data_IF_971509405437
#
_entry.id   IF_971509405437
#
_cell.length_a   1.000
_cell.length_b   1.000
_cell.length_c   1.000
_cell.angle_alpha   90.00
_cell.angle_beta   90.00
_cell.angle_gamma   90.00
#
_symmetry.space_group_name_H-M   'P 1'
#
loop_
_entity.id
_entity.type
_entity.pdbx_description
1 polymer ?
#
# COMPACT_ATOMS: atom_id res chain seq x y z
N UNK A 1 -27.10 3.39 -16.56
CA UNK A 1 -28.03 2.07 -16.10
C UNK A 1 -27.21 0.81 -16.93
N UNK A 2 -27.53 0.99 -18.29
CA UNK A 2 -26.64 -0.66 -18.91
C UNK A 2 -25.28 -0.67 -19.33
N UNK A 3 -24.31 0.50 -18.93
CA UNK A 3 -22.74 0.27 -19.07
C UNK A 3 -22.81 -0.06 -17.42
N UNK A 4 -23.28 0.11 -16.42
CA UNK A 4 -22.85 -0.26 -14.88
C UNK A 4 -23.25 -2.33 -14.57
N UNK A 5 -24.13 -2.56 -15.44
CA UNK A 5 -24.21 -3.69 -15.50
C UNK A 5 -23.12 -4.75 -16.36
N UNK A 6 -22.54 -3.97 -16.66
CA UNK A 6 -21.69 -4.75 -17.53
C UNK A 6 -20.65 -4.97 -16.87
N UNK A 7 -20.19 -4.29 -15.55
CA UNK A 7 -18.55 -4.35 -14.48
C UNK A 7 -18.39 -4.94 -14.06
N UNK A 8 -19.75 -5.77 -13.59
CA UNK A 8 -19.99 -6.67 -12.47
C UNK A 8 -19.30 -7.74 -12.50
N UNK A 9 -19.66 -8.66 -13.73
CA UNK A 9 -19.06 -9.54 -14.09
C UNK A 9 -17.15 -9.76 -14.25
N UNK A 10 -16.48 -8.54 -14.35
CA UNK A 10 -15.24 -8.84 -14.32
C UNK A 10 -14.58 -8.02 -12.95
N UNK A 11 -16.08 -7.60 -12.42
CA UNK A 11 -15.19 -7.37 -10.77
C UNK A 11 -14.93 -8.96 -10.10
N UNK A 12 -15.92 -9.39 -10.46
CA UNK A 12 -16.55 -10.68 -9.62
C UNK A 12 -14.75 -11.53 -10.40
N UNK A 13 -14.62 -11.40 -11.38
CA UNK A 13 -13.45 -12.06 -11.69
C UNK A 13 -11.99 -11.67 -11.21
N UNK A 14 -12.30 -10.35 -11.33
CA UNK A 14 -10.78 -9.19 -10.34
C UNK A 14 -10.74 -10.04 -9.10
N UNK A 15 -11.88 -9.98 -8.32
CA UNK A 15 -11.83 -10.26 -6.74
C UNK A 15 -12.26 -11.18 -6.65
N UNK A 16 -12.15 -12.39 -7.44
CA UNK A 16 -11.80 -14.11 -7.31
C UNK A 16 -9.82 -14.26 -7.34
N UNK A 17 -9.78 -13.49 -8.23
CA UNK A 17 -8.61 -13.87 -8.61
C UNK A 17 -7.32 -13.18 -7.47
N UNK A 18 -7.89 -12.02 -6.45
CA UNK A 18 -7.28 -11.66 -5.92
C UNK A 18 -7.62 -12.33 -4.70
N UNK A 19 -8.54 -13.10 -4.11
CA UNK A 19 -8.97 -13.86 -3.41
C UNK A 19 -8.07 -15.17 -3.58
N UNK A 20 -7.80 -15.58 -4.51
CA UNK A 20 -6.92 -16.84 -4.71
C UNK A 20 -5.75 -16.59 -4.40
N UNK A 21 -5.37 -15.38 -4.84
CA UNK A 21 -3.88 -15.36 -4.23
C UNK A 21 -3.59 -15.17 -2.80
N UNK A 22 -5.31 -14.29 -2.37
CA UNK A 22 -4.99 -14.16 -0.55
C UNK A 22 -4.93 -15.07 0.19
N UNK A 23 -5.55 -16.32 -0.33
CA UNK A 23 -5.64 -18.01 0.51
C UNK A 23 -4.47 -18.59 0.23
N UNK A 24 -3.33 -18.62 -1.05
CA UNK A 24 -2.58 -19.57 -1.31
C UNK A 24 -1.13 -18.90 -1.43
N UNK A 25 -1.33 -17.94 -1.95
CA UNK A 25 0.76 -16.81 -1.37
C UNK A 25 0.69 -17.35 -0.19
N UNK A 26 1.79 -17.19 -0.22
CA UNK A 26 2.57 -17.26 1.08
C UNK A 26 2.52 -16.23 1.71
N UNK A 27 2.55 -15.95 2.98
CA UNK A 27 2.57 -14.26 3.86
C UNK A 27 4.00 -13.69 3.70
N UNK A 28 3.71 -12.69 3.58
CA UNK A 28 4.85 -11.75 3.11
C UNK A 28 5.28 -11.03 4.38
N UNK A 29 6.97 -10.87 4.89
CA UNK A 29 7.29 -10.61 6.24
C UNK A 29 6.48 -9.21 6.73
N UNK A 30 6.32 -8.42 6.03
CA UNK A 30 5.89 -6.88 6.42
C UNK A 30 4.66 -7.20 6.39
N UNK A 31 3.94 -8.13 5.89
CA UNK A 31 2.04 -8.47 6.27
C UNK A 31 2.20 -8.71 7.47
N UNK A 32 2.98 -9.65 8.03
CA UNK A 32 2.87 -10.67 9.15
C UNK A 32 3.56 -9.42 10.44
N UNK A 33 4.26 -8.48 9.92
CA UNK A 33 4.60 -7.72 10.72
C UNK A 33 3.29 -6.67 11.07
N UNK A 34 2.53 -6.57 9.96
CA UNK A 34 1.11 -5.69 9.92
C UNK A 34 0.46 -6.05 10.52
N UNK A 35 -0.07 -7.81 10.81
CA UNK A 35 -0.64 -8.29 11.72
C UNK A 35 -0.39 -8.18 13.46
N UNK A 36 0.58 -8.14 13.46
CA UNK A 36 1.02 -7.56 15.10
C UNK A 36 0.48 -6.46 15.24
N UNK A 37 0.15 -5.25 14.44
CA UNK A 37 -0.71 -3.84 14.76
C UNK A 37 -1.99 -4.16 14.75
N UNK A 38 -2.36 -4.89 14.06
CA UNK A 38 -3.53 -5.44 14.48
C UNK A 38 -4.13 -6.63 15.62
N UNK A 39 -3.52 -6.73 16.30
CA UNK A 39 -3.24 -7.03 17.66
C UNK A 39 -3.18 -6.66 18.42
N UNK A 40 -2.93 -5.37 18.41
CA UNK A 40 -2.52 -4.00 19.37
C UNK A 40 -3.24 -2.80 18.63
N UNK A 41 -4.36 -2.68 18.36
CA UNK A 41 -5.04 -1.86 18.11
C UNK A 41 -4.62 -0.23 18.42
N UNK A 42 -3.92 0.57 17.56
CA UNK A 42 -4.01 2.07 18.22
C UNK A 42 -3.90 3.11 17.63
N UNK A 43 -3.88 4.22 17.47
CA UNK A 43 -4.14 5.45 16.95
C UNK A 43 -2.72 6.17 15.90
N UNK A 44 -1.73 4.75 15.88
CA UNK A 44 -0.85 5.08 15.19
C UNK A 44 0.14 3.74 15.87
N UNK A 45 1.44 3.27 15.06
CA UNK A 45 2.26 2.47 14.88
C UNK A 45 3.41 3.29 14.88
N UNK A 46 4.68 2.59 14.85
CA UNK A 46 6.06 3.05 14.84
C UNK A 46 6.40 4.02 13.76
N UNK A 47 6.42 3.27 12.40
CA UNK A 47 6.63 3.74 11.11
C UNK A 47 4.92 3.77 10.01
N UNK A 48 4.30 3.44 10.56
CA UNK A 48 2.79 3.85 9.84
C UNK A 48 1.32 4.31 10.38
N UNK A 49 0.62 5.14 9.60
CA UNK A 49 -0.39 5.43 10.58
C UNK A 49 -1.72 4.13 10.65
N UNK A 50 -2.59 3.85 11.12
CA UNK A 50 -3.47 3.14 11.51
C UNK A 50 -3.36 2.67 10.75
N UNK A 51 -4.04 3.11 9.65
CA UNK A 51 -5.24 2.36 8.66
C UNK A 51 -5.00 0.83 8.60
N UNK A 52 -3.58 0.04 7.95
CA UNK A 52 -3.03 -1.27 7.93
C UNK A 52 -3.16 -1.66 9.18
N UNK A 53 -3.15 -1.41 10.25
CA UNK A 53 -3.54 -2.16 12.06
C UNK A 53 -5.08 -2.59 11.61
N UNK A 54 -5.99 -1.50 11.29
CA UNK A 54 -7.15 -1.60 11.20
C UNK A 54 -7.56 -2.77 10.76
N UNK A 55 -7.52 -2.58 9.47
CA UNK A 55 -7.61 -3.82 8.31
C UNK A 55 -6.70 -5.21 8.78
N UNK A 56 -6.05 -5.50 9.22
CA UNK A 56 -5.99 -6.55 9.72
C UNK A 56 -6.50 -6.74 10.73
N UNK A 57 -6.84 -6.47 12.04
CA UNK A 57 -8.16 -6.53 12.98
C UNK A 57 -9.25 -7.14 12.26
N UNK A 58 -9.90 -6.19 11.47
CA UNK A 58 -11.13 -6.60 11.22
C UNK A 58 -10.93 -7.92 10.01
N UNK A 59 -10.15 -7.75 9.41
CA UNK A 59 -10.07 -9.13 8.52
C UNK A 59 -9.74 -10.46 9.86
N UNK A 60 -8.76 -10.46 10.53
CA UNK A 60 -8.93 -11.26 11.77
C UNK A 60 -10.30 -11.46 12.40
N UNK A 61 -10.81 -10.55 12.86
CA UNK A 61 -12.23 -10.51 13.49
C UNK A 61 -13.02 -11.66 12.67
N UNK A 62 -12.97 -11.72 11.38
CA UNK A 62 -14.55 -11.84 10.08
C UNK A 62 -13.48 -13.28 9.98
N UNK A 63 -12.80 -13.52 10.01
CA UNK A 63 -11.88 -15.12 9.34
C UNK A 63 -11.23 -15.88 10.50
N UNK A 64 -12.03 -16.78 10.84
CA UNK A 64 -10.99 -18.20 11.81
C UNK A 64 -10.07 -18.49 11.55
N UNK A 65 -8.93 -18.06 12.61
CA UNK A 65 -7.00 -19.02 11.93
C UNK A 65 -7.23 -20.45 12.37
N UNK A 66 -8.19 -21.10 11.89
CA UNK A 66 -8.20 -22.50 11.93
C UNK A 66 -7.39 -23.71 11.37
N UNK A 67 -6.72 -23.07 10.29
CA UNK A 67 -6.05 -23.48 9.04
C UNK A 67 -5.11 -22.84 8.41
N UNK A 68 -3.78 -22.63 7.79
CA UNK A 68 -2.76 -21.99 7.45
C UNK A 68 -3.84 -20.89 5.94
N UNK A 69 -4.37 -21.49 5.33
CA UNK A 69 -5.11 -20.55 4.12
C UNK A 69 -5.98 -19.75 4.54
N UNK A 70 -7.03 -19.66 5.75
CA UNK A 70 -7.84 -19.09 6.63
C UNK A 70 -6.89 -18.39 7.34
N UNK A 71 -5.57 -18.14 7.76
CA UNK A 71 -4.82 -17.88 8.62
C UNK A 71 -4.21 -16.89 7.90
N UNK A 72 -3.81 -16.80 6.40
CA UNK A 72 -3.85 -15.96 5.30
C UNK A 72 -4.78 -15.07 4.93
N UNK A 73 -5.70 -15.54 4.77
CA UNK A 73 -6.78 -14.43 4.54
C UNK A 73 -7.39 -14.26 5.46
N UNK A 74 -7.25 -14.27 6.73
CA UNK A 74 -7.45 -13.08 8.01
C UNK A 74 -6.57 -12.19 8.09
N UNK A 75 -5.46 -11.66 7.55
CA UNK A 75 -4.63 -10.88 7.22
C UNK A 75 -4.99 -10.15 5.88
N UNK A 76 -5.67 -10.57 5.18
CA UNK A 76 -6.03 -10.00 3.62
C UNK A 76 -7.27 -9.95 3.26
N UNK A 77 -8.44 -10.65 3.87
CA UNK A 77 -9.57 -9.70 3.47
C UNK A 77 -10.33 -8.49 3.09
N UNK A 78 -10.08 -8.16 4.29
CA UNK A 78 -10.23 -6.22 3.15
C UNK A 78 -9.87 -5.60 2.25
N UNK A 79 -8.40 -6.28 2.46
CA UNK A 79 -7.41 -5.87 1.09
C UNK A 79 -8.04 -6.42 -0.06
N UNK A 80 -8.17 -7.24 -0.46
CA UNK A 80 -9.12 -7.66 -1.23
C UNK A 80 -10.39 -7.11 -1.66
N UNK A 81 -11.33 -6.86 -0.55
CA UNK A 81 -12.23 -5.70 -0.93
C UNK A 81 -12.25 -4.47 -1.28
N UNK A 82 -11.56 -3.99 -0.55
CA UNK A 82 -10.54 -2.45 -1.00
C UNK A 82 -10.05 -2.51 -1.96
N UNK A 83 -10.00 -3.84 -2.57
CA UNK A 83 -9.10 -3.16 -4.09
C UNK A 83 -9.85 -3.40 -5.29
N UNK A 84 -10.85 -4.24 -4.93
CA UNK A 84 -12.21 -4.32 -6.02
C UNK A 84 -12.86 -3.30 -5.90
N UNK A 85 -13.03 -2.40 -4.44
CA UNK A 85 -13.67 -1.34 -4.66
C UNK A 85 -12.78 -0.02 -5.25
N UNK A 86 -11.66 -0.23 -4.94
CA UNK A 86 -10.69 0.69 -5.73
C UNK A 86 -10.83 0.31 -7.58
N UNK A 87 -10.91 -1.14 -7.65
CA UNK A 87 -11.11 -0.99 -9.23
C UNK A 87 -12.61 -0.30 -9.84
N UNK A 88 -13.32 -0.63 -8.72
CA UNK A 88 -15.08 -0.25 -9.23
C UNK A 88 -14.98 1.75 -9.00
N UNK A 89 -14.35 2.05 -8.03
CA UNK A 89 -14.14 3.79 -8.37
C UNK A 89 -13.31 4.22 -9.32
N UNK A 90 -12.52 3.81 -9.68
CA UNK A 90 -11.54 4.02 -10.97
C UNK A 90 -12.64 3.86 -12.29
N UNK A 91 -12.99 2.99 -12.26
CA UNK A 91 -13.47 2.83 -13.19
C UNK A 91 -14.96 3.99 -13.38
N UNK A 92 -15.54 3.77 -12.53
CA UNK A 92 -16.99 5.28 -12.09
C UNK A 92 -16.53 6.56 -12.49
N UNK A 93 -14.69 6.57 -11.81
CA UNK A 93 -14.65 8.08 -12.47
C UNK A 93 -14.66 8.28 -13.74
N UNK A 94 -13.81 7.06 -14.70
CA UNK A 94 -14.08 6.97 -15.67
C UNK A 94 -15.60 7.43 -16.71
N UNK A 95 -16.21 6.34 -16.43
CA UNK A 95 -17.16 6.13 -16.76
C UNK A 95 -18.03 7.49 -16.76
N UNK A 96 -18.12 8.44 -16.13
CA UNK A 96 -18.85 9.63 -16.12
C UNK A 96 -17.53 10.54 -16.79
N UNK A 97 -16.90 10.22 -17.55
CA UNK A 97 -16.32 11.12 -18.44
C UNK A 97 -17.16 10.93 -20.04
N UNK A 98 -18.26 11.43 -20.28
CA UNK A 98 -19.39 11.65 -21.41
C UNK A 98 -18.27 11.56 -22.37
N UNK A 99 -17.35 11.85 -22.62
CA UNK A 99 -16.27 11.68 -23.66
C UNK A 99 -15.58 10.67 -24.36
N UNK A 100 -15.46 9.81 -23.16
CA UNK A 100 -14.57 8.41 -23.00
C UNK A 100 -15.51 7.25 -23.25
N UNK A 101 -15.88 6.68 -24.75
CA UNK A 101 -16.33 5.81 -24.84
C UNK A 101 -15.53 4.52 -24.84
N UNK A 102 -14.60 4.11 -23.89
CA UNK A 102 -13.90 3.56 -23.42
C UNK A 102 -14.81 1.76 -23.25
N UNK A 103 -14.33 0.38 -24.06
CA UNK A 103 -14.78 -0.79 -23.44
C UNK A 103 -14.21 -1.02 -22.18
N UNK A 104 -15.04 -1.78 -21.09
CA UNK A 104 -14.47 -2.19 -19.94
C UNK A 104 -13.31 -3.15 -19.91
N UNK A 105 -13.24 -3.76 -21.08
CA UNK A 105 -12.16 -4.51 -21.19
C UNK A 105 -10.60 -3.91 -20.90
N UNK A 106 -10.32 -2.31 -21.85
CA UNK A 106 -9.43 -1.68 -22.27
C UNK A 106 -8.84 -1.45 -20.81
N UNK A 107 -10.21 -0.82 -20.30
CA UNK A 107 -9.25 0.09 -18.69
C UNK A 107 -8.90 -1.46 -17.85
N UNK A 108 -9.69 -2.41 -18.23
CA UNK A 108 -9.29 -3.58 -17.30
C UNK A 108 -7.72 -3.99 -17.83
N UNK A 109 -7.97 -4.39 -18.84
CA UNK A 109 -6.56 -4.75 -19.23
C UNK A 109 -5.43 -3.58 -19.05
N UNK A 110 -5.43 -2.19 -18.85
CA UNK A 110 -4.82 -0.83 -18.46
C UNK A 110 -4.37 -1.00 -16.75
N UNK A 111 -5.37 -1.51 -15.97
CA UNK A 111 -4.73 -2.15 -14.40
C UNK A 111 -4.12 -3.35 -14.21
N UNK A 112 -4.95 -4.19 -15.08
CA UNK A 112 -4.54 -6.02 -14.91
C UNK A 112 -2.89 -5.32 -15.76
N UNK A 113 -2.20 -4.84 -16.17
CA UNK A 113 -0.89 -4.57 -17.28
C UNK A 113 0.00 -4.08 -15.77
N UNK A 114 -0.60 -3.54 -14.78
CA UNK A 114 0.51 -2.56 -13.39
C UNK A 114 0.40 -3.79 -12.41
N UNK A 115 2.13 -4.09 -12.29
CA UNK A 115 2.67 -4.79 -11.26
C UNK A 115 2.11 -4.73 -10.08
N UNK A 116 2.92 -3.43 -9.25
CA UNK A 116 1.88 -3.48 -8.15
C UNK A 116 1.19 -3.23 -7.50
N UNK A 117 0.39 -2.45 -8.94
CA UNK A 117 -1.35 -2.57 -8.54
C UNK A 117 -1.78 -3.97 -8.49
N UNK A 118 -1.34 -4.89 -9.26
CA UNK A 118 -1.99 -5.96 -8.83
C UNK A 118 -1.92 -6.94 -7.59
N UNK A 119 -0.28 -6.51 -7.17
CA UNK A 119 0.13 -7.29 -5.83
C UNK A 119 -0.60 -6.81 -4.89
N UNK A 120 -0.61 -5.56 -4.39
CA UNK A 120 -1.51 -4.69 -3.51
C UNK A 120 -2.99 -5.25 -4.00
N UNK A 121 -3.44 -5.97 -4.58
CA UNK A 121 -5.30 -6.38 -4.70
C UNK A 121 -4.87 -7.43 -3.35
N UNK A 122 -3.91 -8.15 -3.22
CA UNK A 122 -3.94 -8.99 -2.29
C UNK A 122 -2.66 -9.43 -0.76
N UNK A 123 -1.99 -8.33 -1.52
CA UNK A 123 -0.82 -7.88 0.10
C UNK A 123 -1.71 -6.55 1.17
N UNK A 124 -1.17 -7.15 1.94
CA UNK A 124 -1.97 -6.24 3.05
C UNK A 124 -0.27 -4.94 3.71
N UNK A 125 -0.48 -4.41 2.86
CA UNK A 125 0.11 -3.06 3.30
C UNK A 125 0.05 -1.66 3.49
N UNK A 126 0.19 -0.60 3.89
CA UNK A 126 -0.09 0.72 3.75
C UNK A 126 -0.38 1.35 2.37
N UNK A 127 0.05 1.04 1.33
CA UNK A 127 -0.27 0.89 0.05
C UNK A 127 -1.64 0.89 -0.02
N UNK A 128 -2.01 -0.97 0.09
CA UNK A 128 -3.55 -1.38 -0.70
C UNK A 128 -4.34 -0.07 0.01
N UNK A 129 -4.81 0.80 1.37
CA UNK A 129 -5.68 1.50 1.51
C UNK A 129 -5.45 2.68 1.19
N UNK A 130 -4.16 2.92 0.82
CA UNK A 130 -3.88 4.77 0.04
C UNK A 130 -4.25 4.37 -1.22
N UNK A 131 -4.17 3.20 -1.87
CA UNK A 131 -4.85 3.17 -3.60
C UNK A 131 -6.28 3.16 -3.29
N UNK A 132 -6.91 3.17 -2.34
CA UNK A 132 -8.48 3.15 -2.20
C UNK A 132 -8.73 4.52 -2.41
N UNK A 133 -8.64 4.94 -0.90
CA UNK A 133 -8.73 6.34 -0.64
C UNK A 133 -8.03 7.63 -1.76
N UNK A 134 -6.79 7.02 -2.55
CA UNK A 134 -6.26 7.67 -3.62
C UNK A 134 -7.82 8.04 -4.94
N UNK A 135 -7.97 6.57 -5.15
CA UNK A 135 -9.03 6.19 -5.90
C UNK A 135 -10.79 7.20 -5.34
N UNK A 136 -10.73 7.41 -4.56
CA UNK A 136 -12.17 8.12 -3.87
C UNK A 136 -12.04 9.67 -3.65
N UNK A 137 -10.61 9.96 -3.69
CA UNK A 137 -9.99 11.50 -3.65
C UNK A 137 -10.34 11.81 -5.03
N UNK A 138 -9.54 11.20 -6.44
CA UNK A 138 -9.94 11.68 -7.58
C UNK A 138 -11.40 11.59 -7.91
N UNK A 139 -12.15 10.62 -7.76
CA UNK A 139 -13.95 10.27 -7.42
C UNK A 139 -14.56 11.43 -7.36
N UNK A 140 -14.14 12.09 -6.33
CA UNK A 140 -15.08 12.94 -5.45
C UNK A 140 -14.34 14.44 -5.73
N UNK A 141 -13.12 14.66 -5.91
CA UNK A 141 -12.14 15.80 -6.84
C UNK A 141 -13.12 16.32 -8.06
N UNK A 142 -13.58 14.91 -9.01
CA UNK A 142 -14.16 15.15 -10.44
C UNK A 142 -15.39 15.72 -9.98
N UNK A 143 -16.10 15.31 -9.05
CA UNK A 143 -17.52 15.71 -8.76
C UNK A 143 -17.61 16.73 -8.14
N UNK A 144 -16.23 17.34 -7.41
CA UNK A 144 -16.20 18.95 -6.79
C UNK A 144 -16.02 19.91 -8.09
N UNK A 145 -15.28 19.42 -8.71
CA UNK A 145 -14.78 19.94 -10.05
C UNK A 145 -15.84 20.35 -11.35
N UNK A 146 -17.37 19.44 -11.34
CA UNK A 146 -18.32 19.80 -11.86
C UNK A 146 -19.75 20.33 -11.53
N UNK A 147 -19.30 20.96 -10.28
CA UNK A 147 -20.42 21.64 -9.40
C UNK A 147 -21.33 22.71 -10.08
N UNK A 148 -20.97 23.63 -10.35
CA UNK A 148 -21.88 23.98 -11.69
C UNK A 148 -22.88 24.30 -12.14
N UNK A 149 -24.23 23.08 -11.81
CA UNK A 149 -25.49 22.61 -12.38
C UNK A 149 -25.69 21.85 -10.79
N UNK A 150 -25.19 21.60 -9.54
CA UNK A 150 -26.14 20.58 -9.19
C UNK A 150 -26.92 21.22 -7.87
N UNK A 151 -27.74 20.30 -7.28
CA UNK A 151 -28.17 20.84 -5.83
C UNK A 151 -27.11 20.80 -4.82
N UNK A 152 -27.70 22.00 -3.84
CA UNK A 152 -26.56 22.29 -2.70
C UNK A 152 -26.09 20.76 -2.10
N UNK A 153 -27.15 19.96 -1.55
CA UNK A 153 -26.97 18.59 -0.88
C UNK A 153 -25.77 17.40 -1.87
N UNK A 154 -26.22 17.12 -2.86
CA UNK A 154 -25.23 16.70 -3.58
C UNK A 154 -23.57 17.48 -3.46
N UNK A 155 -23.56 18.56 -3.48
CA UNK A 155 -22.12 20.06 -3.41
C UNK A 155 -21.74 19.39 -2.02
N UNK A 156 -22.32 19.25 -0.94
CA UNK A 156 -21.96 18.92 -0.14
C UNK A 156 -21.51 17.55 1.14
N UNK A 157 -22.31 16.38 0.18
CA UNK A 157 -21.83 15.09 0.24
C UNK A 157 -20.66 14.87 -0.70
N UNK A 158 -19.97 15.89 -1.90
CA UNK A 158 -18.62 15.78 -2.47
C UNK A 158 -18.12 15.85 -1.28
N UNK A 159 -17.98 17.38 -1.16
CA UNK A 159 -16.82 17.86 -0.25
C UNK A 159 -17.08 16.86 1.12
N UNK A 160 -17.48 16.17 1.76
CA UNK A 160 -17.59 15.49 2.46
C UNK A 160 -16.92 14.36 2.53
N UNK A 161 -16.82 14.14 1.05
CA UNK A 161 -16.26 12.83 0.72
C UNK A 161 -15.23 13.33 0.28
N UNK A 162 -14.63 13.94 -0.35
CA UNK A 162 -13.39 14.81 -0.35
C UNK A 162 -12.83 14.94 0.98
N UNK A 163 -13.20 15.67 2.01
CA UNK A 163 -12.36 15.39 3.34
C UNK A 163 -12.04 13.88 3.61
N UNK A 164 -13.13 12.79 3.91
CA UNK A 164 -12.88 11.58 3.80
C UNK A 164 -11.66 10.75 3.53
N UNK A 165 -12.16 11.22 2.33
CA UNK A 165 -10.71 10.86 1.30
C UNK A 165 -9.41 11.24 1.45
N UNK A 166 -9.48 12.43 2.24
CA UNK A 166 -8.04 12.85 2.41
C UNK A 166 -7.60 12.46 3.89
N UNK A 167 -8.58 12.63 4.65
CA UNK A 167 -7.98 11.88 6.11
C UNK A 167 -7.63 10.37 5.96
N UNK A 168 -8.73 9.48 5.05
CA UNK A 168 -8.58 7.65 4.97
C UNK A 168 -6.56 7.76 3.88
N UNK A 169 -6.50 8.73 3.24
CA UNK A 169 -5.12 8.54 2.21
C UNK A 169 -4.14 9.00 3.63
N UNK A 170 -4.40 10.21 4.20
CA UNK A 170 -3.46 10.37 5.49
C UNK A 170 -3.21 9.13 6.85
N UNK A 171 -4.49 8.55 6.96
CA UNK A 171 -4.55 7.65 7.94
C UNK A 171 -3.78 6.03 7.07
N UNK A 172 -3.67 6.05 5.51
CA UNK A 172 -2.79 5.02 5.14
C UNK A 172 -1.65 5.20 4.88
N UNK A 173 -1.00 6.32 4.95
CA UNK A 173 0.26 7.00 4.63
C UNK A 173 0.55 8.38 4.53
N UNK A 174 1.81 8.62 5.22
CA UNK A 174 2.15 10.09 5.31
C UNK A 174 2.41 10.72 3.86
N UNK A 175 2.60 9.92 2.45
CA UNK A 175 3.18 10.22 1.51
C UNK A 175 1.92 11.37 1.02
N UNK A 176 0.49 10.71 1.49
CA UNK A 176 -0.40 11.60 1.21
C UNK A 176 -0.73 13.01 1.15
N UNK A 177 0.21 13.84 1.79
CA UNK A 177 0.46 15.20 1.79
C UNK A 177 1.08 15.84 0.40
N UNK A 178 1.64 14.55 -0.24
CA UNK A 178 2.03 15.30 -1.58
C UNK A 178 1.42 15.20 -2.42
N UNK A 179 0.16 14.30 -2.54
CA UNK A 179 -0.85 14.49 -3.42
C UNK A 179 -1.87 15.31 -3.27
N UNK A 180 -2.38 15.70 -1.65
CA UNK A 180 -2.80 16.97 -1.83
C UNK A 180 -2.41 18.13 -2.34
N UNK A 181 -0.87 18.40 -1.71
CA UNK A 181 0.02 19.29 -2.30
C UNK A 181 -0.25 19.66 -3.62
N UNK A 182 -0.04 18.57 -4.26
CA UNK A 182 -0.09 18.71 -5.58
C UNK A 182 -1.21 18.69 -6.64
N UNK A 183 -2.40 18.55 -5.91
CA UNK A 183 -3.45 18.99 -6.28
C UNK A 183 -4.25 20.37 -6.24
N UNK A 184 -3.33 21.00 -5.37
CA UNK A 184 -3.55 22.22 -4.58
C UNK A 184 -2.60 22.97 -5.85
N UNK A 185 -1.40 22.72 -5.99
CA UNK A 185 -0.63 23.63 -6.52
C UNK A 185 -0.81 23.04 -8.36
N UNK A 186 -1.86 22.28 -8.87
CA UNK A 186 -2.27 22.05 -9.96
C UNK A 186 -3.61 22.97 -10.53
N UNK A 187 -4.27 23.25 -9.32
CA UNK A 187 -5.23 24.18 -9.26
C UNK A 187 -5.43 24.98 -7.99
N UNK A 188 -4.73 26.23 -7.93
CA UNK A 188 -4.55 27.38 -7.10
C UNK A 188 -5.87 28.18 -6.28
N UNK A 189 -6.99 27.83 -7.38
CA UNK A 189 -8.32 28.43 -6.75
C UNK A 189 -8.69 27.89 -5.64
N UNK A 190 -8.51 26.56 -5.60
CA UNK A 190 -8.97 25.67 -4.39
C UNK A 190 -8.39 27.13 -2.72
N UNK A 191 -7.49 27.39 -2.82
CA UNK A 191 -6.66 28.19 -1.59
C UNK A 191 -7.76 29.62 -1.47
N UNK A 192 -8.50 29.81 -2.03
CA UNK A 192 -9.74 30.93 -1.94
C UNK A 192 -11.11 30.11 -1.99
N UNK A 193 -11.27 28.79 -2.02
CA UNK A 193 -12.50 27.96 -2.09
C UNK A 193 -13.10 27.73 -0.65
N UNK A 194 -14.27 28.28 0.08
CA UNK A 194 -14.46 27.57 1.32
C UNK A 194 -14.75 26.30 1.40
N UNK A 195 -15.57 25.52 0.18
CA UNK A 195 -15.35 24.23 0.08
C UNK A 195 -14.58 23.51 0.30
N UNK A 196 -13.21 23.79 -0.09
CA UNK A 196 -12.25 23.31 -0.10
C UNK A 196 -11.51 22.76 1.28
N UNK A 197 -11.61 24.71 1.77
CA UNK A 197 -11.39 24.46 2.75
C UNK A 197 -12.42 23.67 4.46
N UNK A 198 -13.31 23.58 4.20
CA UNK A 198 -14.23 22.54 4.60
C UNK A 198 -13.81 20.97 4.62
N UNK A 199 -13.38 20.96 3.22
CA UNK A 199 -12.65 19.55 3.33
C UNK A 199 -11.40 19.20 3.56
N UNK A 200 -10.80 20.45 3.85
CA UNK A 200 -9.61 20.20 4.64
C UNK A 200 -9.74 20.56 6.16
N UNK A 201 -10.62 20.86 6.63
CA UNK A 201 -10.89 21.12 7.98
C UNK A 201 -11.43 19.64 8.53
N UNK A 202 -12.56 18.74 7.34
CA UNK A 202 -12.99 17.61 7.95
C UNK A 202 -12.01 16.53 8.21
N UNK A 203 -10.46 16.59 7.43
CA UNK A 203 -9.66 15.70 7.64
C UNK A 203 -9.06 15.84 8.30
N UNK A 204 -8.82 17.58 8.70
CA UNK A 204 -8.27 17.35 9.90
C UNK A 204 -8.61 17.55 11.22
N UNK A 205 -9.93 17.65 11.28
CA UNK A 205 -10.69 16.92 12.62
C UNK A 205 -10.71 15.24 12.89
N UNK A 206 -10.79 14.56 11.45
CA UNK A 206 -10.27 13.34 11.36
C UNK A 206 -9.28 12.83 12.13
N UNK A 207 -7.96 13.75 11.71
CA UNK A 207 -6.72 13.46 11.47
C UNK A 207 -6.24 13.94 13.36
N UNK A 208 -7.36 13.80 14.22
CA UNK A 208 -6.74 14.53 15.75
C UNK A 208 -6.41 13.03 16.30
N UNK A 209 -7.34 12.39 16.18
CA UNK A 209 -6.81 11.28 17.26
C UNK A 209 -5.82 10.15 16.70
N UNK A 210 -4.58 10.49 16.01
CA UNK A 210 -3.65 9.97 15.21
C UNK A 210 -2.28 10.84 15.66
N UNK A 211 -2.61 12.00 15.44
CA UNK A 211 -1.92 13.91 16.06
C UNK A 211 -1.67 13.33 17.43
N UNK A 212 -2.69 13.23 17.91
CA UNK A 212 -2.83 13.26 19.48
C UNK A 212 -2.28 12.32 20.06
N UNK A 213 -1.94 11.01 19.20
CA UNK A 213 -1.17 9.50 19.07
C UNK A 213 0.34 10.17 19.40
N UNK A 214 0.53 10.74 18.40
CA UNK A 214 2.30 11.15 17.73
C UNK A 214 2.52 12.05 18.76
N UNK A 215 2.09 13.18 19.42
CA UNK A 215 2.07 13.78 20.50
C UNK A 215 2.49 12.94 21.57
N UNK A 216 1.32 11.97 22.50
CA UNK A 216 1.80 11.66 23.39
C UNK A 216 2.97 10.14 23.41
N UNK A 217 3.47 9.87 21.98
CA UNK A 217 4.49 8.84 22.26
C UNK A 217 6.02 9.81 21.42
N UNK A 218 5.95 10.91 21.52
CA UNK A 218 7.03 11.68 21.48
C UNK A 218 7.55 11.46 19.65
N UNK A 219 6.47 11.34 18.98
CA UNK A 219 6.48 11.70 17.58
C UNK A 219 7.33 10.59 16.87
N UNK A 220 6.80 9.06 16.88
CA UNK A 220 8.33 8.01 17.07
C UNK A 220 8.13 7.84 15.28
N UNK A 221 7.24 8.07 14.37
CA UNK A 221 6.98 7.52 13.67
C UNK A 221 7.89 9.33 12.11
N UNK A 222 7.11 10.51 12.92
CA UNK A 222 8.19 11.42 12.07
C UNK A 222 9.13 11.64 12.44
N UNK A 223 9.75 11.25 13.55
CA UNK A 223 11.38 11.18 13.89
C UNK A 223 11.92 10.23 12.87
N UNK A 224 11.15 9.04 12.56
CA UNK A 224 11.94 8.03 12.11
C UNK A 224 12.01 8.09 10.32
N UNK A 225 10.87 9.04 9.47
CA UNK A 225 10.59 9.14 8.49
C UNK A 225 12.09 10.45 8.28
N UNK A 226 11.52 11.75 9.28
CA UNK A 226 12.28 12.41 8.86
C UNK A 226 13.83 12.96 9.42
N UNK A 227 14.07 12.00 9.97
CA UNK A 227 15.56 12.10 10.80
C UNK A 227 16.46 10.29 11.00
N UNK A 228 15.84 9.33 11.23
CA UNK A 228 16.40 8.30 11.72
C UNK A 228 16.69 7.46 10.43
N UNK A 229 16.03 7.80 9.27
CA UNK A 229 16.02 7.21 7.63
C UNK A 229 17.41 7.64 6.66
N UNK A 230 17.95 8.36 7.05
CA UNK A 230 19.07 9.60 6.48
C UNK A 230 19.92 8.51 6.17
N UNK A 231 20.49 7.89 4.86
CA UNK A 231 21.52 7.10 5.09
C UNK A 231 22.56 7.92 3.94
N UNK A 232 23.66 7.55 3.76
CA UNK A 232 25.10 8.20 2.93
C UNK A 232 24.44 7.82 1.43
N UNK A 233 24.52 9.11 0.39
CA UNK A 233 24.28 8.70 -0.61
C UNK A 233 25.39 7.78 -1.00
N UNK A 234 24.97 6.75 -2.17
CA UNK A 234 25.76 6.01 -3.34
C UNK A 234 24.80 6.39 -4.55
N UNK A 235 25.56 6.40 -5.69
CA UNK A 235 25.36 6.57 -6.82
C UNK A 235 24.12 5.40 -7.66
N UNK A 236 24.00 4.58 -7.09
CA UNK A 236 23.05 2.91 -7.24
C UNK A 236 21.71 3.75 -7.00
N UNK A 237 21.51 4.01 -5.94
CA UNK A 237 19.92 4.62 -5.48
C UNK A 237 19.59 5.47 -6.58
N UNK A 238 20.13 6.42 -7.50
CA UNK A 238 19.46 6.91 -8.29
C UNK A 238 19.91 6.20 -9.73
N UNK A 239 20.69 5.43 -9.72
CA UNK A 239 20.52 4.86 -11.58
C UNK A 239 19.20 3.77 -10.98
N UNK A 240 19.19 3.23 -10.07
CA UNK A 240 18.10 2.22 -9.73
C UNK A 240 16.84 3.04 -9.97
N UNK A 241 16.47 3.78 -9.91
CA UNK A 241 15.27 4.61 -9.57
C UNK A 241 13.96 4.59 -10.75
N UNK A 242 15.01 4.76 -12.33
CA UNK A 242 14.18 4.09 -13.29
C UNK A 242 13.67 2.66 -13.82
N UNK A 243 14.96 1.88 -13.66
CA UNK A 243 14.38 0.34 -13.18
C UNK A 243 13.12 -0.05 -12.44
N UNK A 244 12.83 0.57 -11.34
CA UNK A 244 12.38 0.81 -9.95
C UNK A 244 10.96 0.73 -10.38
N UNK A 245 10.72 2.06 -11.41
CA UNK A 245 10.05 2.52 -11.11
C UNK A 245 9.46 1.34 -12.98
N UNK A 246 10.17 1.31 -14.00
CA UNK A 246 9.58 -0.59 -14.63
C UNK A 246 8.68 -1.51 -14.10
N UNK A 247 9.79 -1.98 -12.86
CA UNK A 247 8.96 -2.62 -11.87
C UNK A 247 7.96 -2.43 -11.37
N UNK A 248 7.23 -1.25 -10.54
CA UNK A 248 5.88 -0.87 -10.41
C UNK A 248 4.92 -0.26 -11.35
N UNK A 249 5.32 -0.37 -12.72
CA UNK A 249 4.17 0.18 -13.51
C UNK A 249 4.44 -0.68 -14.92
N UNK A 250 5.42 -1.25 -15.20
CA UNK A 250 5.97 -1.68 -16.53
C UNK A 250 6.36 -1.11 -17.22
N UNK A 251 7.44 -1.15 -18.32
CA UNK A 251 8.12 0.19 -19.37
C UNK A 251 7.76 0.98 -20.10
N UNK A 252 5.89 0.13 -20.55
CA UNK A 252 5.12 0.82 -21.42
C UNK A 252 4.30 1.65 -20.72
N UNK A 253 3.74 1.47 -19.79
CA UNK A 253 2.78 2.34 -18.74
C UNK A 253 3.27 3.59 -18.34
N UNK A 254 4.72 2.84 -17.99
CA UNK A 254 5.62 4.55 -16.77
C UNK A 254 6.27 5.41 -18.42
N UNK A 255 6.38 5.07 -19.19
CA UNK A 255 6.62 5.76 -20.41
C UNK A 255 5.45 7.03 -20.69
N UNK A 256 4.47 6.12 -20.91
CA UNK A 256 2.87 6.38 -21.80
C UNK A 256 2.60 7.86 -20.17
N UNK A 257 2.25 7.63 -19.34
CA UNK A 257 1.57 7.83 -17.89
C UNK A 257 2.67 8.99 -17.59
N UNK A 258 4.25 9.07 -17.98
CA UNK A 258 5.11 10.91 -18.18
C UNK A 258 5.08 11.41 -19.04
N UNK A 259 4.64 10.81 -20.17
CA UNK A 259 4.28 11.51 -21.69
C UNK A 259 2.84 12.44 -21.15
N UNK A 260 1.74 11.33 -21.50
CA UNK A 260 0.34 11.87 -21.15
C UNK A 260 0.77 13.11 -20.22
N UNK A 261 1.12 12.97 -19.08
CA UNK A 261 1.28 13.80 -17.72
C UNK A 261 1.93 15.55 -18.36
N UNK A 262 3.26 15.55 -19.09
CA UNK A 262 3.78 16.23 -20.21
C UNK A 262 3.19 16.85 -20.60
N UNK A 263 2.07 16.26 -21.74
CA UNK A 263 1.40 17.02 -22.48
C UNK A 263 0.12 17.59 -21.78
N UNK A 264 -0.41 17.17 -20.29
CA UNK A 264 -1.30 17.77 -19.61
C UNK A 264 -1.24 18.59 -18.97
N UNK A 265 0.21 18.87 -18.28
CA UNK A 265 0.64 19.48 -17.22
C UNK A 265 -0.02 20.95 -17.18
N UNK A 266 -0.33 21.88 -18.57
CA UNK A 266 -0.85 22.97 -18.71
C UNK A 266 -2.07 23.15 -19.07
N UNK A 267 -3.21 22.28 -19.33
CA UNK A 267 -4.22 21.99 -19.65
C UNK A 267 -4.95 22.76 -18.99
N UNK A 268 -6.28 23.10 -19.08
CA UNK A 268 -7.31 24.13 -18.87
C UNK A 268 -8.35 22.84 -18.39
N UNK A 269 -8.62 22.01 -18.29
CA UNK A 269 -8.86 20.73 -17.56
C UNK A 269 -8.24 20.52 -16.41
N UNK A 270 -8.62 21.08 -15.34
CA UNK A 270 -8.44 21.07 -13.96
C UNK A 270 -7.99 19.41 -13.27
N UNK A 271 -8.67 18.87 -13.87
CA UNK A 271 -9.28 17.50 -13.29
C UNK A 271 -7.90 16.61 -14.09
N UNK A 272 -7.74 16.56 -15.71
CA UNK A 272 -6.63 16.12 -16.20
C UNK A 272 -5.31 17.12 -16.05
N UNK A 273 -4.84 18.10 -14.98
CA UNK A 273 -3.82 18.72 -14.88
C UNK A 273 -3.52 17.97 -13.33
N UNK A 274 -4.74 17.69 -12.57
CA UNK A 274 -4.46 17.46 -11.13
C UNK A 274 -3.81 16.08 -11.37
N UNK A 275 -4.19 14.80 -12.24
CA UNK A 275 -3.77 13.74 -12.43
C UNK A 275 -2.48 14.19 -13.24
N UNK A 276 -1.68 14.80 -14.01
CA UNK A 276 -0.38 15.34 -14.18
C UNK A 276 0.33 15.44 -13.84
N UNK A 277 -0.05 16.40 -12.57
CA UNK A 277 0.68 17.38 -11.60
C UNK A 277 1.03 15.67 -10.72
N UNK A 278 0.06 15.24 -10.01
CA UNK A 278 0.12 14.08 -9.59
C UNK A 278 1.78 12.69 -9.86
N UNK A 279 1.22 12.51 -10.96
CA UNK A 279 2.36 11.84 -11.82
C UNK A 279 3.51 12.29 -11.42
N UNK A 280 3.62 13.06 -12.47
CA UNK A 280 5.62 14.52 -12.63
C UNK A 280 5.58 14.41 -11.07
N UNK A 281 4.86 15.33 -10.08
CA UNK A 281 5.60 15.75 -8.97
C UNK A 281 5.92 14.11 -8.30
N UNK A 282 5.01 13.33 -8.21
CA UNK A 282 5.90 12.15 -7.35
C UNK A 282 7.58 11.48 -7.97
N UNK A 283 6.81 11.60 -9.57
CA UNK A 283 7.92 10.83 -10.09
C UNK A 283 9.61 11.70 -10.15
N UNK A 284 9.38 13.48 -9.97
CA UNK A 284 10.39 14.25 -9.94
C UNK A 284 10.97 14.24 -8.32
N UNK A 285 9.87 14.39 -7.26
CA UNK A 285 10.17 14.21 -6.00
C UNK A 285 11.00 13.15 -5.56
N UNK A 286 10.59 11.70 -6.10
CA UNK A 286 11.19 10.69 -5.51
C UNK A 286 12.69 10.56 -6.50
N UNK A 287 12.93 10.85 -7.38
CA UNK A 287 14.30 11.30 -8.43
C UNK A 287 15.22 12.07 -7.36
N UNK A 288 14.49 13.27 -6.95
CA UNK A 288 15.72 14.11 -6.21
C UNK A 288 15.88 13.44 -4.95
N UNK A 289 14.69 12.72 -4.04
CA UNK A 289 15.27 11.46 -3.02
C UNK A 289 16.03 11.40 -3.04
N UNK A 290 16.34 10.60 -4.50
CA UNK A 290 17.12 9.39 -4.59
C UNK A 290 18.94 9.86 -4.63
N UNK A 291 18.64 10.87 -4.55
CA UNK A 291 20.08 11.94 -4.39
C UNK A 291 20.75 11.86 -2.84
N UNK A 292 19.43 11.51 -1.77
CA UNK A 292 19.55 11.80 -0.29
C UNK A 292 19.47 10.59 0.36
N UNK A 293 19.13 9.52 -0.84
CA UNK A 293 19.12 8.02 0.16
C UNK A 293 18.64 6.96 -0.59
N UNK A 294 18.00 5.98 -0.23
CA UNK A 294 17.83 4.77 -0.96
C UNK A 294 16.12 4.97 -0.62
N UNK A 295 15.23 5.10 -2.41
CA UNK A 295 13.77 5.12 -2.73
C UNK A 295 13.19 3.69 -3.08
N UNK A 296 12.29 3.17 -1.66
CA UNK A 296 11.34 2.37 -2.15
C UNK A 296 10.75 2.15 -3.44
N UNK A 297 10.66 1.04 -4.06
CA UNK A 297 10.32 1.23 -5.80
C UNK A 297 8.58 1.83 -5.62
N UNK A 298 7.99 1.00 -4.37
CA UNK A 298 6.45 1.30 -4.14
C UNK A 298 6.07 2.76 -3.68
N UNK A 299 6.84 3.72 -3.46
CA UNK A 299 5.94 4.99 -2.85
C UNK A 299 5.83 5.38 -3.98
N UNK A 300 5.97 5.41 -5.26
CA UNK A 300 5.23 5.87 -6.44
C UNK A 300 3.78 5.14 -6.46
N UNK A 301 3.70 4.36 -6.08
CA UNK A 301 2.66 3.24 -6.41
C UNK A 301 1.01 3.78 -6.13
N UNK A 302 0.83 5.30 -6.21
CA UNK A 302 0.02 5.95 -5.72
C UNK A 302 -0.67 6.69 -7.14
N UNK A 303 0.54 6.85 -7.62
CA UNK A 303 0.28 7.14 -9.12
C UNK A 303 -0.34 6.33 -9.95
N UNK A 304 -0.40 4.89 -9.91
CA UNK A 304 -1.10 4.04 -10.71
C UNK A 304 -2.57 4.31 -10.75
N UNK A 305 -3.56 5.00 -10.11
CA UNK A 305 -5.08 5.81 -10.18
C UNK A 305 -4.71 6.37 -11.29
N UNK A 306 -3.84 7.70 -10.94
CA UNK A 306 -4.32 8.93 -11.98
C UNK A 306 -3.45 8.15 -13.61
N UNK A 307 -2.39 7.03 -13.42
CA UNK A 307 -2.20 6.65 -14.96
C UNK A 307 -2.99 6.09 -15.20
N UNK A 308 -3.56 5.53 -14.87
CA UNK A 308 -4.90 4.88 -15.40
C UNK A 308 -6.05 5.23 -15.84
N UNK A 309 -6.30 6.46 -15.21
CA UNK A 309 -7.50 7.35 -15.87
C UNK A 309 -6.58 7.89 -16.61
N UNK A 310 -5.61 8.64 -17.03
CA UNK A 310 -4.90 9.62 -18.23
C UNK A 310 -4.98 8.54 -19.46
N UNK A 311 -4.63 7.22 -19.29
CA UNK A 311 -4.32 6.12 -20.39
C UNK A 311 -5.76 5.54 -21.28
N UNK A 312 -6.58 5.65 -19.96
CA UNK A 312 -7.94 5.53 -20.40
C UNK A 312 -8.38 6.48 -20.88
N UNK A 313 -8.03 7.67 -20.66
CA UNK A 313 -9.45 8.98 -21.18
C UNK A 313 -8.29 9.28 -22.23
N UNK A 314 -6.98 8.98 -22.63
CA UNK A 314 -6.25 9.55 -24.09
C UNK A 314 -6.21 8.06 -24.88
N UNK A 315 -7.33 6.96 -24.90
CA UNK A 315 -7.50 5.76 -25.45
C UNK A 315 -7.78 5.75 -27.00
N UNK A 316 -8.64 6.84 -27.02
CA UNK A 316 -9.26 7.43 -28.18
C UNK A 316 -8.60 8.49 -28.98
N UNK A 317 -7.45 9.00 -28.63
CA UNK A 317 -6.48 9.94 -28.92
C UNK A 317 -5.50 9.31 -30.03
N UNK A 318 -5.13 7.59 -29.78
CA UNK A 318 -4.45 7.19 -30.73
C UNK A 318 -4.79 6.55 -31.81
N UNK A 319 -3.42 6.26 -32.78
CA UNK A 319 -4.05 5.42 -33.90
C UNK A 319 -4.87 4.06 -33.79
N UNK A 320 -5.52 3.79 -34.96
CA UNK A 320 -6.00 2.68 -34.79
C UNK A 320 -4.68 1.45 -34.81
N UNK A 321 -3.61 1.47 -34.80
CA UNK A 321 -2.41 0.81 -35.23
C UNK A 321 -1.99 0.93 -34.03
N UNK A 322 -1.98 1.84 -33.28
CA UNK A 322 -1.38 2.35 -32.30
C UNK A 322 -1.92 1.78 -31.06
N UNK A 323 -3.79 1.72 -30.75
CA UNK A 323 -4.61 1.15 -29.59
C UNK A 323 -4.59 -0.40 -30.30
N UNK A 324 -4.17 -0.83 -31.33
CA UNK A 324 -3.68 -2.27 -31.69
C UNK A 324 -2.75 -3.00 -30.68
N UNK A 325 -1.68 -2.05 -30.78
CA UNK A 325 -0.22 -2.66 -30.64
C UNK A 325 -0.13 -2.34 -28.96
N UNK A 326 -1.08 -1.38 -28.07
CA UNK A 326 -1.06 -1.20 -26.94
C UNK A 326 -2.25 -1.95 -26.66
N UNK A 327 -3.04 -2.92 -27.13
CA UNK A 327 -3.95 -4.29 -26.47
C UNK A 327 -2.88 -4.90 -26.55
N UNK A 328 -2.79 -5.42 -27.41
CA UNK A 328 -1.69 -6.09 -27.43
C UNK A 328 -0.33 -6.31 -26.30
N UNK A 329 0.62 -5.43 -26.53
CA UNK A 329 1.76 -5.41 -24.96
C UNK A 329 1.12 -5.48 -23.80
N UNK A 330 0.38 -4.52 -23.59
CA UNK A 330 -0.53 -4.63 -22.04
C UNK A 330 -1.19 -5.85 -21.81
N UNK A 331 -1.95 -6.86 -23.11
CA UNK A 331 -2.24 -8.14 -23.01
C UNK A 331 -1.00 -9.03 -22.20
N UNK A 332 0.14 -9.17 -23.10
CA UNK A 332 1.30 -9.93 -22.77
C UNK A 332 1.78 -9.43 -21.40
N UNK A 333 1.50 -8.25 -20.70
CA UNK A 333 1.63 -7.84 -19.52
C UNK A 333 0.80 -8.07 -18.53
N UNK A 334 -0.05 -8.11 -18.74
CA UNK A 334 -1.63 -8.65 -17.64
C UNK A 334 -1.48 -10.28 -17.53
N UNK A 335 -0.94 -10.81 -18.82
CA UNK A 335 -0.95 -12.25 -19.17
C UNK A 335 0.55 -12.42 -18.09
N UNK A 336 1.60 -12.27 -18.08
CA UNK A 336 2.89 -12.32 -17.58
C UNK A 336 2.85 -12.06 -15.72
N UNK A 337 1.82 -11.05 -15.69
CA UNK A 337 1.40 -11.24 -14.23
C UNK A 337 0.12 -12.16 -13.74
N UNK A 338 -0.34 -12.43 -14.59
CA UNK A 338 -1.17 -13.66 -14.09
C UNK A 338 -0.58 -15.06 -14.15
N UNK A 339 0.41 -15.25 -14.72
CA UNK A 339 1.09 -16.39 -14.78
C UNK A 339 2.24 -15.97 -13.23
N UNK A 340 2.57 -14.69 -13.15
CA UNK A 340 3.33 -14.96 -11.89
C UNK A 340 2.59 -15.00 -10.46
N UNK A 341 1.28 -14.78 -10.58
CA UNK A 341 0.43 -14.87 -9.50
C UNK A 341 0.19 -16.36 -9.26
N UNK A 342 0.34 -17.03 -10.32
CA UNK A 342 -0.26 -18.94 -10.46
C UNK A 342 1.26 -18.95 -9.84
N UNK A 343 2.35 -19.04 -10.10
CA UNK A 343 3.46 -19.31 -9.67
C UNK A 343 3.42 -19.17 -8.47
N UNK A 344 3.49 -17.83 -7.56
CA UNK A 344 3.28 -17.42 -6.79
C UNK A 344 2.45 -18.50 -5.60
N UNK A 345 1.11 -18.90 -6.17
CA UNK A 345 0.41 -19.54 -5.71
C UNK A 345 0.67 -21.06 -5.39
N UNK A 346 1.34 -21.06 -6.15
CA UNK A 346 1.74 -22.80 -6.29
C UNK A 346 3.21 -22.73 -5.10
N UNK A 347 3.42 -21.72 -4.60
CA UNK A 347 4.47 -21.59 -3.72
C UNK A 347 6.25 -22.74 -4.34
N UNK A 348 6.10 -22.38 -5.93
CA UNK A 348 7.54 -23.38 -6.60
C UNK A 348 8.49 -22.29 -7.00
N UNK A 349 8.94 -21.17 -6.20
CA UNK A 349 9.90 -20.58 -6.41
C UNK A 349 11.04 -20.91 -5.09
N UNK A 350 12.00 -20.71 -5.59
CA UNK A 350 13.31 -21.00 -4.50
C UNK A 350 13.19 -20.17 -3.18
N UNK A 351 13.33 -20.70 -2.47
CA UNK A 351 13.23 -19.91 -1.26
C UNK A 351 14.33 -18.29 -1.29
N UNK A 352 15.64 -18.62 -2.06
CA UNK A 352 16.11 -17.57 -2.09
C UNK A 352 15.68 -16.41 -3.09
N UNK A 353 14.46 -16.44 -3.08
CA UNK A 353 13.78 -15.02 -3.51
C UNK A 353 13.63 -14.52 -2.55
N UNK A 354 13.26 -14.65 -1.28
CA UNK A 354 12.40 -14.29 -0.71
C UNK A 354 11.24 -14.07 -0.53
N UNK A 355 10.61 -14.73 -1.79
CA UNK A 355 9.27 -14.80 -1.45
C UNK A 355 8.01 -16.31 -1.48
N UNK A 356 9.23 -17.38 -1.58
CA UNK A 356 8.57 -18.83 -0.99
C UNK A 356 9.97 -19.22 0.39
N UNK A 357 9.23 -20.24 1.15
CA UNK A 357 10.00 -20.75 2.08
C UNK A 357 9.95 -20.79 3.10
N UNK A 358 9.26 -19.34 3.38
CA UNK A 358 8.90 -18.52 5.41
C UNK A 358 8.66 -19.80 6.22
N UNK A 359 7.51 -20.61 5.61
CA UNK A 359 6.70 -21.52 6.54
C UNK A 359 7.94 -22.63 7.09
N UNK A 360 8.94 -23.23 6.55
CA UNK A 360 9.39 -24.33 6.41
C UNK A 360 10.46 -23.46 7.29
N UNK A 361 11.49 -22.60 7.30
CA UNK A 361 12.34 -21.54 7.77
C UNK A 361 11.77 -21.42 9.28
N UNK A 362 10.57 -21.44 9.87
CA UNK A 362 10.05 -21.17 10.77
C UNK A 362 9.55 -22.18 11.15
N UNK A 363 9.62 -23.39 10.80
CA UNK A 363 9.31 -24.98 11.12
C UNK A 363 10.69 -25.24 11.79
N UNK A 364 12.01 -25.15 10.98
CA UNK A 364 13.33 -24.86 11.49
C UNK A 364 13.37 -24.48 12.95
N UNK A 365 13.09 -22.99 13.10
CA UNK A 365 13.61 -22.72 14.54
C UNK A 365 12.70 -23.03 15.44
N UNK A 366 11.17 -23.44 15.20
CA UNK A 366 10.07 -24.08 16.14
C UNK A 366 10.55 -25.61 16.91
N UNK A 367 11.21 -26.19 15.77
CA UNK A 367 12.00 -27.44 16.31
C UNK A 367 13.25 -27.04 16.97
N UNK A 368 13.49 -25.99 17.34
CA UNK A 368 15.00 -25.37 17.86
C UNK A 368 14.22 -24.71 19.09
N UNK A 369 13.19 -24.69 19.03
CA UNK A 369 12.50 -24.07 20.48
C UNK A 369 12.05 -24.60 20.99
N UNK A 370 11.85 -26.03 20.85
CA UNK A 370 11.53 -27.61 21.78
C UNK A 370 10.19 -26.84 22.36
N UNK A 371 9.24 -25.84 22.05
CA UNK A 371 8.18 -25.53 22.48
C UNK A 371 8.00 -24.37 23.18
N UNK A 372 8.93 -23.84 23.61
CA UNK A 372 9.74 -22.20 24.22
C UNK A 372 9.41 -20.93 23.63
N UNK A 373 8.22 -20.13 24.21
CA UNK A 373 8.93 -18.77 23.83
C UNK A 373 10.29 -18.12 22.91
N UNK A 374 10.34 -17.42 21.54
CA UNK A 374 11.35 -17.49 21.03
C UNK A 374 11.92 -15.91 21.32
N UNK A 375 13.28 -15.19 21.79
CA UNK A 375 13.39 -13.96 21.92
C UNK A 375 14.51 -14.08 20.62
N UNK A 376 14.06 -13.20 19.31
CA UNK A 376 14.68 -12.49 18.31
C UNK A 376 15.51 -11.45 18.54
N UNK A 377 16.64 -11.50 17.79
CA UNK A 377 17.39 -10.40 17.91
C UNK A 377 17.50 -9.52 16.40
N UNK A 378 17.67 -8.71 15.92
CA UNK A 378 17.47 -8.39 14.33
C UNK A 378 16.71 -7.64 13.45
N UNK A 379 16.48 -8.43 12.58
CA UNK A 379 15.18 -7.60 11.94
C UNK A 379 14.27 -8.03 12.74
N UNK A 380 12.53 -6.84 12.15
CA UNK A 380 11.41 -7.56 12.75
C UNK A 380 10.81 -8.67 11.98
N UNK A 381 11.46 -8.58 10.91
CA UNK A 381 10.49 -10.00 9.67
C UNK A 381 10.70 -11.11 10.26
N UNK A 382 11.83 -11.51 10.66
CA UNK A 382 11.66 -12.74 11.37
C UNK A 382 10.74 -13.25 12.55
N UNK A 383 10.91 -12.36 13.79
CA UNK A 383 10.03 -12.86 14.97
C UNK A 383 8.30 -12.90 14.19
N UNK A 384 8.29 -11.99 13.15
CA UNK A 384 7.18 -11.59 12.76
C UNK A 384 6.52 -12.93 12.22
N UNK A 385 6.98 -13.18 11.70
CA UNK A 385 6.89 -14.60 10.55
C UNK A 385 6.87 -15.94 11.69
N UNK A 386 7.52 -15.99 12.77
CA UNK A 386 7.42 -16.39 13.01
C UNK A 386 6.04 -17.14 13.90
N UNK A 387 5.79 -15.60 14.77
CA UNK A 387 3.96 -15.24 15.21
C UNK A 387 3.35 -15.52 14.62
N UNK A 388 3.46 -15.15 13.39
CA UNK A 388 2.09 -15.60 12.09
C UNK A 388 2.26 -17.38 12.11
N UNK A 389 3.19 -17.95 11.99
CA UNK A 389 2.76 -19.31 12.20
C UNK A 389 2.79 -20.33 13.28
N UNK A 390 3.28 -19.67 14.19
CA UNK A 390 3.71 -21.06 14.98
C UNK A 390 3.42 -20.00 16.85
N UNK A 391 3.87 -18.73 17.21
CA UNK A 391 3.44 -18.49 18.54
C UNK A 391 3.97 -17.12 18.43
N UNK A 392 2.48 -16.29 18.97
CA UNK A 392 2.27 -15.25 19.28
C UNK A 392 2.88 -14.97 20.18
N UNK A 393 3.76 -15.47 20.99
CA UNK A 393 4.99 -14.86 22.73
C UNK A 393 6.40 -14.67 22.11
N UNK A 394 6.22 -14.81 20.80
CA UNK A 394 7.74 -14.69 20.00
C UNK A 394 8.19 -13.33 19.85
N UNK A 395 8.95 -12.73 20.58
CA UNK A 395 9.09 -11.30 20.80
C UNK A 395 10.55 -10.81 19.96
N UNK A 396 10.91 -9.62 19.52
CA UNK A 396 12.29 -9.15 19.28
C UNK A 396 12.78 -8.41 20.18
N UNK A 397 14.06 -8.30 20.64
CA UNK A 397 15.32 -7.54 21.31
C UNK A 397 16.03 -6.79 20.15
N UNK A 398 15.79 -5.62 20.37
CA UNK A 398 16.39 -4.45 19.43
C UNK A 398 18.11 -4.45 20.12
N UNK A 399 19.02 -5.06 19.15
CA UNK A 399 20.27 -4.62 19.25
C UNK A 399 20.93 -3.57 18.71
N UNK A 400 22.25 -2.95 18.57
CA UNK A 400 22.80 -1.66 18.33
C UNK A 400 22.47 -1.60 17.16
N UNK A 401 22.74 -2.82 15.85
CA UNK A 401 22.41 -2.53 14.65
C UNK A 401 21.50 -2.58 13.87
N UNK A 402 19.98 -2.38 14.95
CA UNK A 402 18.79 -2.52 13.86
C UNK A 402 18.09 -1.09 14.32
N UNK A 403 17.41 -0.63 13.57
CA UNK A 403 16.50 0.35 13.45
C UNK A 403 15.36 -0.10 14.42
N UNK A 404 14.80 1.06 15.60
CA UNK A 404 13.41 1.12 16.08
C UNK A 404 12.48 0.36 15.55
N UNK A 405 11.49 -0.35 16.09
CA UNK A 405 10.28 -0.93 15.49
C UNK A 405 9.22 -1.14 16.24
N UNK A 406 7.96 -1.46 15.80
CA UNK A 406 6.66 -1.87 16.80
C UNK A 406 7.02 -2.63 17.99
N UNK A 407 7.68 -3.16 17.78
CA UNK A 407 8.27 -3.92 19.20
C UNK A 407 8.93 -3.74 20.47
N UNK A 408 9.42 -2.20 19.99
CA UNK A 408 10.33 -1.81 20.71
C UNK A 408 9.65 -0.37 21.93
N UNK A 409 7.92 -0.01 21.03
CA UNK A 409 7.08 0.24 21.45
C UNK A 409 6.12 -0.57 22.49
N UNK A 410 5.74 -1.73 21.76
CA UNK A 410 5.69 -2.61 22.73
C UNK A 410 5.88 -2.99 23.84
N UNK A 411 7.09 -3.58 24.16
CA UNK A 411 8.19 -3.87 25.09
C UNK A 411 7.16 -5.14 25.27
N UNK A 412 7.25 -6.06 24.72
CA UNK A 412 6.76 -7.55 24.68
C UNK A 412 7.22 -8.61 25.52
N UNK A 413 9.00 -8.12 25.52
CA UNK A 413 9.59 -8.91 25.81
C UNK A 413 9.72 -9.19 27.16
N UNK A 414 9.15 -7.73 28.22
CA UNK A 414 9.53 -7.37 29.73
C UNK A 414 8.30 -8.70 29.89
N UNK A 415 7.14 -9.63 28.89
CA UNK A 415 6.89 -10.29 30.05
C UNK A 415 7.19 -12.02 29.74
N UNK A 416 8.31 -12.21 29.27
CA UNK A 416 9.41 -13.91 28.87
C UNK A 416 10.00 -13.31 30.36
N UNK A 417 10.27 -12.10 31.00
CA UNK A 417 11.55 -12.27 31.91
C UNK A 417 11.28 -12.88 32.76
N UNK A 418 11.80 -13.70 33.49
CA UNK A 418 11.89 -14.73 34.39
C UNK A 418 11.50 -16.31 34.01
N UNK A 419 11.00 -16.02 32.86
CA UNK A 419 10.52 -17.51 32.52
C UNK A 419 11.40 -18.22 31.17
N UNK A 420 11.71 -19.61 31.18
CA UNK A 420 11.77 -20.06 30.37
C UNK A 420 12.05 -19.71 29.13
N UNK A 421 13.01 -20.09 28.04
CA UNK A 421 12.65 -19.30 26.88
C UNK A 421 14.15 -19.89 25.87
N UNK A 422 14.00 -19.76 24.35
CA UNK A 422 14.69 -19.53 23.33
C UNK A 422 15.06 -19.00 22.83
N UNK A 423 16.50 -18.30 23.09
CA UNK A 423 17.11 -16.87 22.64
C UNK A 423 18.07 -17.27 21.39
N UNK A 424 17.93 -16.67 20.21
CA UNK A 424 18.14 -16.64 18.74
C UNK A 424 19.07 -15.09 19.11
N UNK A 425 20.80 -15.42 19.27
CA UNK A 425 20.70 -14.13 19.08
C UNK A 425 22.54 -13.83 18.52
N UNK A 426 22.57 -13.01 17.65
CA UNK A 426 24.41 -12.72 17.19
C UNK A 426 24.50 -14.54 16.53
N UNK A 427 23.83 -14.92 15.85
CA UNK A 427 23.44 -16.28 15.18
C UNK A 427 23.70 -17.56 16.34
N UNK A 428 23.64 -17.45 17.37
CA UNK A 428 23.74 -18.13 18.27
C UNK A 428 22.27 -18.69 18.72
N UNK A 429 21.79 -20.14 19.25
CA UNK A 429 20.98 -20.96 19.87
C UNK A 429 20.88 -21.06 21.44
N UNK A 430 20.40 -20.78 22.31
CA UNK A 430 20.35 -21.60 23.34
C UNK A 430 19.51 -21.13 24.08
N UNK A 431 19.10 -22.39 25.01
CA UNK A 431 17.41 -22.53 25.98
C UNK A 431 18.24 -21.89 27.13
N UNK A 432 17.37 -21.08 27.99
CA UNK A 432 17.12 -20.16 28.87
C UNK A 432 16.47 -21.00 30.11
N UNK A 433 16.69 -21.19 31.20
CA UNK A 433 15.67 -21.74 32.12
C UNK A 433 14.93 -20.43 32.23
N UNK A 434 15.74 -19.46 32.97
CA UNK A 434 15.41 -18.08 33.36
C UNK A 434 15.43 -16.58 32.20
N UNK A 435 15.06 -16.37 31.61
CA UNK A 435 15.70 -14.64 30.66
C UNK A 435 15.68 -13.85 31.95
N UNK A 436 16.63 -13.31 31.81
CA UNK A 436 16.87 -12.11 32.48
C UNK A 436 17.24 -10.80 32.01
N UNK A 437 17.34 -9.76 32.43
CA UNK A 437 17.62 -8.72 31.34
C UNK A 437 18.83 -7.93 30.90
N UNK A 438 19.49 -9.24 31.13
CA UNK A 438 20.79 -9.22 30.45
C UNK A 438 20.79 -9.72 28.99
N UNK A 439 20.32 -10.49 29.12
CA UNK A 439 19.57 -11.48 27.64
C UNK A 439 19.26 -10.85 26.72
N UNK A 440 18.38 -9.66 27.11
CA UNK A 440 17.56 -8.48 26.14
C UNK A 440 18.35 -7.47 26.42
N UNK A 441 19.43 -6.88 26.78
CA UNK A 441 20.46 -5.82 26.67
C UNK A 441 22.00 -6.07 26.22
N UNK A 442 22.67 -7.01 26.75
CA UNK A 442 23.71 -7.64 26.09
C UNK A 442 23.52 -8.20 24.38
#
# INVERSE_FOLDING_TARGET
>A
MKSEARIWPWLLVWGILDLLCALFCEIHADEAYYRLYGQFLSWGYFDHPPMVGLMTALSGALIPTTSLILKNLSVRLVTVLMHVATVYVVWRTIAENVKCQMSNVKFLLVAASLPMFCAYGFLTTPDAPLLFFAALFYYAYRQYLSQESRVKSQEMGNTLLLGISMAGMLYSKYMAVLVIGLAVLANPRLLRDGKAWLAVGIAAVLMVPHLWWQYSHHFPSFTYHLVSRAEAYRPLFTFEYIPNQWAVFNPLVWALMVWLSIRAFRTEDLFRRTLAWTVLGFQVFFLIMSFRGHVEPHWTVVTSIPAIILLTDAWPEFSVRGRKALTWTLGVFAGLLLIARIVLMLNILPPQTGMAGKQAQCEAIHAEAQGLPVVFDGSFQQPSLYRFFYDDQAVLVRNQYNRYTQYDLLHLERELIGKPACVRRFGQVYITDQLTEQDLHE
#
